data_IF_170685575702
#
_entry.id   IF_170685575702
#
_cell.length_a   1.000
_cell.length_b   1.000
_cell.length_c   1.000
_cell.angle_alpha   90.00
_cell.angle_beta   90.00
_cell.angle_gamma   90.00
#
_symmetry.space_group_name_H-M   'P 1'
#
loop_
_entity.id
_entity.type
_entity.pdbx_description
1 polymer ?
#
# COMPACT_ATOMS: atom_id res chain seq x y z
N UNK A 1 -6.09 -48.86 -43.07
CA UNK A 1 -6.22 -47.62 -44.22
C UNK A 1 -6.82 -46.13 -43.90
N UNK A 2 -6.35 -45.71 -43.33
CA UNK A 2 -6.74 -44.33 -42.98
C UNK A 2 -6.07 -43.42 -42.95
N UNK A 3 -4.49 -43.53 -43.04
CA UNK A 3 -3.53 -42.01 -43.15
C UNK A 3 -2.97 -41.80 -44.20
N UNK A 4 -4.17 -41.31 -45.33
CA UNK A 4 -3.87 -40.57 -46.70
C UNK A 4 -4.69 -39.62 -47.03
N UNK A 5 -6.10 -39.62 -45.80
CA UNK A 5 -7.21 -38.86 -46.23
C UNK A 5 -6.61 -37.21 -45.78
N UNK A 6 -5.69 -37.04 -44.92
CA UNK A 6 -5.01 -35.85 -44.98
C UNK A 6 -4.69 -35.07 -46.40
N UNK A 7 -3.94 -36.00 -46.35
CA UNK A 7 -3.19 -35.18 -48.27
C UNK A 7 -4.28 -35.17 -49.28
N UNK A 8 -5.23 -35.56 -49.22
CA UNK A 8 -6.11 -35.66 -50.26
C UNK A 8 -7.07 -34.07 -50.29
N UNK A 9 -7.19 -33.98 -48.95
CA UNK A 9 -7.79 -32.91 -48.80
C UNK A 9 -7.66 -31.74 -48.89
N UNK A 10 -6.09 -31.07 -48.31
CA UNK A 10 -5.07 -30.57 -48.51
C UNK A 10 -4.46 -30.09 -49.68
N UNK A 11 -4.92 -31.05 -50.92
CA UNK A 11 -4.61 -30.38 -52.32
C UNK A 11 -6.06 -30.37 -53.05
N UNK A 12 -7.08 -29.92 -52.74
CA UNK A 12 -8.12 -29.60 -52.94
C UNK A 12 -8.67 -28.17 -52.73
N UNK A 13 -8.05 -27.90 -51.67
CA UNK A 13 -8.77 -26.53 -50.82
C UNK A 13 -7.37 -25.43 -51.45
N UNK A 14 -6.61 -25.50 -52.26
CA UNK A 14 -5.89 -25.03 -52.98
C UNK A 14 -6.03 -24.27 -54.18
N UNK A 15 -6.76 -24.76 -55.05
CA UNK A 15 -7.42 -24.33 -56.12
C UNK A 15 -8.64 -24.20 -56.21
N UNK A 16 -9.30 -23.09 -55.31
CA UNK A 16 -10.03 -22.32 -54.69
C UNK A 16 -10.34 -20.70 -54.69
N UNK A 17 -9.29 -19.93 -54.66
CA UNK A 17 -9.44 -18.54 -54.59
C UNK A 17 -8.27 -18.03 -56.19
N UNK A 18 -8.91 -18.17 -57.13
CA UNK A 18 -8.82 -17.17 -57.79
C UNK A 18 -9.99 -16.54 -58.81
N UNK A 19 -10.79 -15.38 -57.95
CA UNK A 19 -11.78 -14.77 -58.37
C UNK A 19 -12.62 -13.87 -57.68
N UNK A 20 -12.25 -13.10 -56.66
CA UNK A 20 -12.75 -12.10 -56.00
C UNK A 20 -11.94 -10.89 -56.03
N UNK A 21 -11.80 -9.96 -57.00
CA UNK A 21 -11.36 -8.87 -57.19
C UNK A 21 -12.42 -7.83 -57.14
N UNK A 22 -12.46 -7.03 -55.45
CA UNK A 22 -13.44 -6.11 -54.90
C UNK A 22 -13.17 -4.78 -55.95
N UNK A 23 -14.29 -4.37 -57.19
CA UNK A 23 -13.95 -3.23 -57.79
C UNK A 23 -14.10 -2.11 -57.14
N UNK A 24 -13.82 -1.65 -56.53
CA UNK A 24 -13.81 -0.03 -55.52
C UNK A 24 -14.03 0.89 -56.73
N UNK A 25 -15.59 1.08 -56.69
CA UNK A 25 -15.90 2.56 -57.54
C UNK A 25 -15.25 3.85 -56.91
N UNK A 26 -14.81 4.11 -58.27
CA UNK A 26 -13.98 5.86 -57.91
C UNK A 26 -15.42 6.63 -58.41
N UNK A 27 -15.66 7.19 -57.51
CA UNK A 27 -16.87 8.54 -57.76
C UNK A 27 -16.50 9.48 -56.62
N UNK A 28 -16.61 10.95 -57.39
CA UNK A 28 -16.57 11.69 -56.37
C UNK A 28 -15.36 13.03 -57.40
N UNK A 29 -15.83 13.73 -57.70
CA UNK A 29 -14.92 15.53 -57.76
C UNK A 29 -14.94 16.03 -56.60
N UNK A 30 -13.52 15.94 -55.70
CA UNK A 30 -13.12 16.29 -54.20
C UNK A 30 -11.66 17.13 -54.54
N UNK A 31 -11.77 18.70 -53.58
CA UNK A 31 -10.57 19.43 -53.45
C UNK A 31 -9.40 18.13 -52.78
N UNK A 32 -8.41 18.51 -52.93
CA UNK A 32 -7.28 18.09 -52.70
C UNK A 32 -7.37 17.96 -50.92
N UNK A 33 -7.47 16.94 -50.22
CA UNK A 33 -7.37 16.84 -48.91
C UNK A 33 -6.26 17.51 -48.44
N UNK A 34 -6.91 18.62 -47.22
CA UNK A 34 -6.20 19.34 -46.23
C UNK A 34 -6.05 18.44 -44.81
N UNK A 35 -4.91 18.61 -45.03
CA UNK A 35 -4.15 17.56 -43.95
C UNK A 35 -4.75 18.64 -42.82
N UNK A 36 -5.40 17.62 -41.56
CA UNK A 36 -5.56 17.82 -40.11
C UNK A 36 -4.46 17.27 -39.17
N UNK A 37 -4.28 17.76 -38.11
CA UNK A 37 -3.39 16.84 -36.90
C UNK A 37 -4.67 16.34 -35.92
N UNK A 38 -4.75 15.31 -35.52
CA UNK A 38 -5.53 14.50 -34.30
C UNK A 38 -4.62 14.04 -33.82
N UNK A 39 -5.05 14.58 -32.27
CA UNK A 39 -4.30 14.37 -31.37
C UNK A 39 -6.06 13.17 -30.46
N UNK A 40 -5.39 11.65 -30.59
CA UNK A 40 -5.81 10.70 -29.30
C UNK A 40 -5.88 11.00 -28.44
N UNK A 41 -7.30 11.00 -27.56
CA UNK A 41 -6.87 10.55 -26.09
C UNK A 41 -6.78 9.58 -25.41
N UNK A 42 -5.81 9.44 -24.48
CA UNK A 42 -5.56 7.79 -24.17
C UNK A 42 -6.31 8.40 -22.65
N UNK A 43 -6.98 7.46 -21.91
CA UNK A 43 -7.49 7.26 -20.34
C UNK A 43 -5.83 6.76 -19.71
N UNK A 44 -5.78 7.85 -18.87
CA UNK A 44 -4.56 7.82 -17.67
C UNK A 44 -5.13 8.33 -16.40
N UNK A 45 -4.68 7.53 -15.51
CA UNK A 45 -4.71 7.22 -14.27
C UNK A 45 -4.35 8.73 -13.24
N UNK A 46 -4.90 9.53 -12.96
CA UNK A 46 -4.95 11.11 -12.67
C UNK A 46 -4.91 10.86 -11.08
N UNK A 47 -3.98 10.68 -10.70
CA UNK A 47 -3.97 11.29 -8.59
C UNK A 47 -4.24 12.45 -8.16
N UNK A 48 -5.43 12.86 -7.48
CA UNK A 48 -5.22 14.04 -6.99
C UNK A 48 -4.69 14.22 -5.77
N UNK A 49 -3.54 14.80 -5.42
CA UNK A 49 -2.48 14.78 -4.41
C UNK A 49 -3.40 15.93 -3.32
N UNK A 50 -3.43 16.00 -1.97
CA UNK A 50 -4.30 16.73 -1.34
C UNK A 50 -2.81 16.94 0.18
N UNK A 51 -2.00 17.82 0.08
CA UNK A 51 -1.30 18.34 0.99
C UNK A 51 -2.25 19.06 1.73
N UNK A 52 -2.10 18.41 3.22
CA UNK A 52 -3.01 18.99 4.77
C UNK A 52 -1.66 19.08 5.54
N UNK A 53 -1.27 19.83 6.64
CA UNK A 53 -0.89 20.69 7.63
C UNK A 53 -1.50 20.03 8.51
N UNK A 54 -0.87 19.23 9.23
CA UNK A 54 -1.12 18.63 10.89
C UNK A 54 0.05 19.10 12.18
N UNK A 55 -0.47 19.36 13.05
CA UNK A 55 0.81 18.83 14.24
C UNK A 55 0.72 17.22 14.70
N UNK A 56 1.88 16.89 15.20
CA UNK A 56 1.82 15.63 15.65
C UNK A 56 2.03 16.47 17.18
N UNK A 57 1.01 15.86 17.83
CA UNK A 57 0.71 15.39 19.12
C UNK A 57 1.08 13.96 20.16
N UNK A 58 1.60 14.10 21.55
CA UNK A 58 1.59 13.08 22.52
C UNK A 58 0.81 12.31 22.33
N UNK A 59 0.42 10.91 21.85
CA UNK A 59 -0.66 9.85 22.25
C UNK A 59 -0.97 9.55 23.41
N UNK A 60 -0.49 9.87 24.50
CA UNK A 60 -0.26 10.00 25.75
C UNK A 60 0.61 10.15 26.88
N UNK A 61 0.22 11.19 27.52
CA UNK A 61 1.24 11.30 28.57
C UNK A 61 0.70 11.08 29.86
N UNK A 62 1.93 10.59 30.70
CA UNK A 62 1.77 9.83 31.94
C UNK A 62 2.96 10.60 33.10
N UNK A 63 2.29 11.06 33.91
CA UNK A 63 3.15 11.73 35.39
C UNK A 63 2.85 10.23 36.17
N UNK A 64 4.58 9.95 37.02
CA UNK A 64 5.20 8.71 37.15
C UNK A 64 5.05 9.90 38.56
N UNK A 65 4.11 9.39 39.90
CA UNK A 65 3.98 10.09 41.43
C UNK A 65 4.25 8.54 42.16
N UNK A 66 5.06 8.92 43.20
CA UNK A 66 4.83 8.30 44.36
C UNK A 66 4.11 8.31 45.37
N UNK A 67 2.82 6.44 45.58
CA UNK A 67 2.05 6.71 46.22
C UNK A 67 2.22 6.37 47.61
N UNK A 68 3.03 6.51 48.14
CA UNK A 68 3.64 6.88 49.66
C UNK A 68 5.15 6.99 50.15
N UNK A 69 5.09 8.00 51.19
CA UNK A 69 6.15 8.58 51.33
C UNK A 69 7.49 7.60 51.77
N UNK A 70 8.68 8.01 51.21
CA UNK A 70 9.79 7.39 51.24
C UNK A 70 11.06 8.31 50.42
N UNK A 71 12.02 7.31 50.37
CA UNK A 71 13.65 7.94 49.98
C UNK A 71 13.53 7.06 49.10
N UNK A 72 13.83 7.66 47.59
CA UNK A 72 14.52 6.74 46.83
C UNK A 72 15.53 5.90 46.92
N UNK A 73 15.88 4.91 46.99
CA UNK A 73 16.65 3.89 47.21
C UNK A 73 17.28 3.69 46.22
N UNK A 74 16.80 3.47 45.08
CA UNK A 74 17.36 3.22 43.77
C UNK A 74 16.40 3.61 42.29
N UNK A 75 17.27 4.11 41.54
CA UNK A 75 16.64 4.74 40.26
C UNK A 75 16.88 3.63 39.09
N UNK A 76 16.20 2.80 38.40
CA UNK A 76 16.57 1.38 37.52
C UNK A 76 16.70 1.98 35.94
N UNK A 77 16.24 3.17 35.93
CA UNK A 77 16.20 3.77 34.17
C UNK A 77 16.54 5.04 34.16
N UNK A 78 17.23 5.31 32.86
CA UNK A 78 17.80 6.99 32.82
C UNK A 78 17.13 7.60 32.17
N UNK A 79 17.32 8.93 31.89
CA UNK A 79 16.41 10.16 31.05
C UNK A 79 16.50 9.30 29.91
N UNK A 80 15.62 9.54 28.97
CA UNK A 80 14.87 9.12 27.37
C UNK A 80 14.72 7.56 27.01
N UNK A 81 15.66 6.50 28.12
CA UNK A 81 14.61 5.63 28.34
C UNK A 81 13.45 4.97 27.92
N UNK A 82 12.93 4.34 27.13
CA UNK A 82 11.21 3.70 26.60
C UNK A 82 11.13 2.71 27.93
N UNK A 83 10.11 2.77 28.57
CA UNK A 83 9.69 2.05 29.62
C UNK A 83 8.26 1.73 29.44
N UNK A 84 8.01 0.32 29.66
CA UNK A 84 6.72 -0.39 29.49
C UNK A 84 5.67 -0.10 31.07
N UNK A 85 4.57 -0.61 30.60
CA UNK A 85 3.71 -0.60 31.91
C UNK A 85 3.76 -1.45 32.97
N UNK A 86 4.06 -1.48 33.61
CA UNK A 86 4.02 -2.22 35.06
C UNK A 86 5.73 -2.57 35.17
N UNK A 87 6.49 -1.63 34.47
CA UNK A 87 8.03 -1.50 34.56
C UNK A 87 8.23 -1.11 35.84
N UNK A 88 9.07 -1.50 36.43
CA UNK A 88 9.90 -1.21 38.07
C UNK A 88 10.72 0.07 36.90
N UNK A 89 10.80 1.45 37.72
CA UNK A 89 11.29 2.73 37.54
C UNK A 89 12.74 2.90 38.59
N UNK A 90 11.68 2.88 40.04
CA UNK A 90 12.58 3.38 40.97
C UNK A 90 12.53 2.55 42.08
N UNK A 91 13.21 1.73 43.33
CA UNK A 91 12.45 1.71 44.31
C UNK A 91 12.46 2.98 45.43
N UNK A 92 11.73 2.97 46.34
CA UNK A 92 12.06 3.57 47.58
C UNK A 92 12.66 2.51 48.93
N UNK A 93 12.66 2.87 49.65
CA UNK A 93 12.93 2.75 50.94
C UNK A 93 11.75 2.37 51.49
N UNK A 94 11.42 0.87 51.67
CA UNK A 94 10.04 0.47 52.69
C UNK A 94 10.49 -0.12 53.96
N UNK A 95 11.60 0.67 54.47
CA UNK A 95 11.35 -0.02 56.05
C UNK A 95 10.71 0.23 57.00
N UNK A 96 9.98 1.89 57.03
CA UNK A 96 9.02 1.85 57.85
C UNK A 96 8.02 1.18 57.23
N UNK A 97 7.21 0.59 56.28
CA UNK A 97 6.52 0.33 55.34
C UNK A 97 6.38 -1.05 56.14
N UNK A 98 7.62 -1.79 55.82
CA UNK A 98 7.45 -2.99 56.73
C UNK A 98 7.54 -3.56 58.23
N UNK A 99 8.39 -2.31 59.06
CA UNK A 99 7.61 -2.73 60.08
C UNK A 99 6.09 -2.40 60.62
N UNK A 100 5.34 -1.07 60.27
CA UNK A 100 4.07 -1.45 60.40
C UNK A 100 3.06 -2.77 59.73
N UNK A 101 3.66 -3.25 58.59
CA UNK A 101 3.43 -4.12 57.90
C UNK A 101 3.04 -5.65 59.27
N UNK A 102 4.68 -5.89 59.95
CA UNK A 102 4.67 -6.86 61.32
C UNK A 102 4.03 -6.68 62.08
N UNK A 103 3.96 -5.06 62.79
CA UNK A 103 3.12 -4.52 63.95
C UNK A 103 1.44 -5.26 63.62
N UNK A 104 0.98 -5.06 62.54
CA UNK A 104 -0.13 -6.06 62.18
C UNK A 104 -0.76 -6.96 61.85
N UNK A 105 0.43 -8.28 62.15
CA UNK A 105 0.08 -9.29 62.00
C UNK A 105 0.18 -10.30 63.27
#
# INVERSE_FOLDING_TARGET
>A
MARYIPALLALFLLSGCSLFSKSGGKGGYGLPPVPISLLTLEDTSLAEEISLLGEGRSRSDSSLNSLTTGVVSQLLVDVGDEVTAGQAVAYLDGTDQRIALAEAE
#
